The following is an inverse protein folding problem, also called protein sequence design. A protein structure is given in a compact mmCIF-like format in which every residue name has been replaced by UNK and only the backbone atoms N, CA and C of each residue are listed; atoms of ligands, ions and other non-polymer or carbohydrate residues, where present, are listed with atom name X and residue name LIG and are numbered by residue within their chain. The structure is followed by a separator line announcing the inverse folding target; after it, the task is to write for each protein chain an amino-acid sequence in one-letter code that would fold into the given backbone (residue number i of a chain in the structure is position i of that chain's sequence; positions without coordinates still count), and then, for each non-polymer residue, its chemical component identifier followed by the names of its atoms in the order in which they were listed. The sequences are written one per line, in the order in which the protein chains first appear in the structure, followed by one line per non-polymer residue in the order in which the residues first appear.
data_IF_391402725706
#
_entry.id   IF_391402725706
#
_cell.length_a   1.000
_cell.length_b   1.000
_cell.length_c   1.000
_cell.angle_alpha   90.00
_cell.angle_beta   90.00
_cell.angle_gamma   90.00
#
_symmetry.space_group_name_H-M   'P 1'
#
loop_
_entity.id
_entity.type
_entity.pdbx_description
1 polymer ?
#
# COMPACT_ATOMS: atom_id res chain seq x y z
N UNK A 1 -33.38 -87.38 0.50
CA UNK A 1 -31.68 -87.79 0.63
C UNK A 1 -32.15 -86.78 -0.83
N UNK A 2 -30.43 -86.16 -0.52
CA UNK A 2 -29.65 -85.39 -1.80
C UNK A 2 -30.21 -84.72 -2.65
N UNK A 3 -30.03 -82.92 -2.47
CA UNK A 3 -28.69 -82.67 -1.81
C UNK A 3 -28.78 -81.23 -1.89
N UNK A 4 -28.66 -80.01 -1.13
CA UNK A 4 -28.63 -78.57 -1.00
C UNK A 4 -27.44 -78.28 -0.86
N UNK A 5 -27.01 -77.18 -1.85
CA UNK A 5 -26.00 -76.46 -2.00
C UNK A 5 -26.56 -74.91 -2.54
N UNK A 6 -25.27 -74.24 -1.78
CA UNK A 6 -26.26 -72.46 -2.04
C UNK A 6 -25.88 -72.15 -3.23
N UNK A 7 -26.53 -71.22 -3.45
CA UNK A 7 -26.39 -70.02 -5.13
C UNK A 7 -24.61 -68.79 -4.19
N UNK A 8 -24.18 -68.80 -5.03
CA UNK A 8 -23.19 -68.66 -5.65
C UNK A 8 -23.54 -66.51 -6.48
N UNK A 9 -23.03 -65.53 -5.26
CA UNK A 9 -23.62 -64.42 -6.09
C UNK A 9 -22.90 -64.07 -7.12
N UNK A 10 -22.98 -63.51 -8.72
CA UNK A 10 -22.61 -62.85 -9.62
C UNK A 10 -21.78 -61.36 -9.30
N UNK A 11 -20.77 -61.14 -9.13
CA UNK A 11 -20.55 -59.78 -9.24
C UNK A 11 -20.76 -58.71 -10.40
N UNK A 12 -20.93 -57.71 -10.84
CA UNK A 12 -21.01 -57.16 -11.87
C UNK A 12 -19.48 -56.31 -12.44
N UNK A 13 -19.38 -56.43 -13.61
CA UNK A 13 -18.21 -56.33 -14.32
C UNK A 13 -17.29 -54.88 -14.31
N UNK A 14 -15.79 -54.92 -14.07
CA UNK A 14 -15.30 -54.15 -13.32
C UNK A 14 -15.45 -52.79 -14.68
N UNK A 15 -15.82 -52.11 -14.07
CA UNK A 15 -15.83 -50.20 -15.21
C UNK A 15 -14.00 -50.16 -14.86
N UNK A 16 -13.99 -49.45 -16.08
CA UNK A 16 -12.05 -49.15 -16.18
C UNK A 16 -12.29 -48.02 -15.86
N UNK A 17 -12.08 -47.53 -14.66
CA UNK A 17 -11.46 -45.87 -14.51
C UNK A 17 -10.58 -45.87 -15.19
N UNK A 18 -10.68 -44.86 -16.41
CA UNK A 18 -9.78 -43.94 -17.31
C UNK A 18 -9.44 -43.09 -16.33
N UNK A 19 -8.09 -43.16 -15.75
CA UNK A 19 -7.41 -42.16 -15.13
C UNK A 19 -7.22 -40.53 -15.95
N UNK A 20 -7.13 -39.82 -14.58
CA UNK A 20 -7.38 -38.38 -15.34
C UNK A 20 -5.71 -37.94 -15.98
N UNK A 21 -6.12 -37.41 -17.02
CA UNK A 21 -4.73 -36.97 -17.66
C UNK A 21 -4.58 -35.62 -16.68
N UNK A 22 -3.05 -36.16 -15.76
CA UNK A 22 -1.94 -35.30 -15.35
C UNK A 22 -1.73 -33.69 -15.95
N UNK A 23 -2.51 -32.81 -15.52
CA UNK A 23 -1.95 -31.46 -16.33
C UNK A 23 -0.33 -31.38 -16.00
N UNK A 24 0.82 -31.05 -16.57
CA UNK A 24 1.85 -30.45 -16.39
C UNK A 24 1.69 -29.81 -14.80
N UNK A 25 2.58 -30.10 -13.92
CA UNK A 25 2.33 -28.99 -12.75
C UNK A 25 2.93 -28.19 -13.80
N UNK A 26 2.30 -26.78 -13.09
CA UNK A 26 2.74 -25.03 -13.48
C UNK A 26 4.42 -25.29 -12.96
N UNK A 27 5.33 -25.05 -13.62
CA UNK A 27 6.57 -24.69 -12.81
C UNK A 27 6.70 -23.53 -11.79
N UNK A 28 6.45 -23.80 -10.66
CA UNK A 28 6.26 -22.67 -9.58
C UNK A 28 7.75 -21.90 -9.43
N UNK A 29 7.89 -20.89 -10.69
CA UNK A 29 9.06 -19.78 -10.91
C UNK A 29 9.23 -19.31 -9.62
N UNK A 30 10.67 -19.15 -8.96
CA UNK A 30 10.72 -17.94 -7.93
C UNK A 30 10.49 -16.47 -8.55
N UNK A 31 9.67 -15.96 -7.36
CA UNK A 31 9.46 -14.70 -7.59
C UNK A 31 10.60 -13.70 -7.06
N UNK A 32 11.37 -12.82 -7.64
CA UNK A 32 12.21 -11.48 -7.03
C UNK A 32 11.33 -10.37 -7.06
N UNK A 33 11.00 -10.26 -5.47
CA UNK A 33 10.40 -8.54 -5.44
C UNK A 33 11.37 -7.75 -5.45
N UNK A 34 10.73 -6.81 -5.84
CA UNK A 34 11.62 -5.25 -5.83
C UNK A 34 10.32 -3.87 -6.04
N UNK A 35 10.98 -2.82 -5.21
CA UNK A 35 10.36 -1.77 -5.70
C UNK A 35 11.03 -0.69 -5.86
N UNK A 36 10.69 0.73 -6.28
CA UNK A 36 10.97 1.74 -7.11
C UNK A 36 9.13 3.08 -7.33
N UNK A 37 9.98 4.21 -7.38
CA UNK A 37 9.09 5.16 -7.73
C UNK A 37 9.39 5.71 -8.74
N UNK A 38 8.43 6.84 -9.47
CA UNK A 38 8.49 8.31 -10.51
C UNK A 38 9.04 9.32 -9.39
N UNK A 39 9.95 9.24 -9.35
CA UNK A 39 10.69 10.52 -8.09
C UNK A 39 10.31 11.60 -9.05
N UNK A 40 9.72 12.62 -8.36
CA UNK A 40 9.19 13.74 -8.96
C UNK A 40 9.42 14.74 -8.22
N UNK A 41 9.69 16.10 -8.87
CA UNK A 41 9.44 17.65 -8.28
C UNK A 41 8.83 18.55 -9.16
N UNK A 42 8.23 19.96 -8.56
CA UNK A 42 7.87 20.66 -9.06
C UNK A 42 9.07 21.17 -10.03
N UNK A 43 8.23 21.40 -11.54
CA UNK A 43 9.01 22.09 -12.59
C UNK A 43 9.30 23.62 -12.30
N UNK A 44 10.28 24.09 -13.30
CA UNK A 44 10.57 25.82 -13.26
C UNK A 44 9.28 26.57 -14.16
N UNK A 45 7.91 25.58 -14.65
CA UNK A 45 7.28 26.21 -15.84
C UNK A 45 5.80 25.81 -15.62
N UNK A 46 5.31 25.42 -13.97
CA UNK A 46 4.10 24.69 -13.79
C UNK A 46 4.13 23.06 -14.70
N UNK A 47 5.17 22.51 -15.02
CA UNK A 47 5.20 21.50 -15.34
C UNK A 47 5.96 20.71 -14.32
N UNK A 48 5.82 19.13 -14.52
CA UNK A 48 6.34 18.35 -13.15
C UNK A 48 7.45 17.81 -13.90
N UNK A 49 8.80 17.40 -13.21
CA UNK A 49 9.60 16.98 -13.67
C UNK A 49 10.03 15.91 -12.50
N UNK A 50 10.00 14.30 -13.40
CA UNK A 50 10.88 13.14 -12.90
C UNK A 50 12.18 12.87 -13.20
N UNK A 51 12.69 12.25 -12.14
CA UNK A 51 14.16 11.59 -12.51
C UNK A 51 13.59 10.31 -13.38
N UNK A 52 15.08 10.61 -13.95
CA UNK A 52 15.07 9.41 -15.30
C UNK A 52 16.79 8.83 -14.71
N UNK A 53 17.09 7.90 -14.48
CA UNK A 53 18.65 7.51 -14.54
C UNK A 53 19.22 6.54 -15.39
N UNK A 54 20.57 6.98 -15.41
CA UNK A 54 21.17 6.26 -16.22
C UNK A 54 22.14 4.85 -15.62
N UNK A 55 21.75 3.66 -16.46
CA UNK A 55 22.89 2.21 -15.60
C UNK A 55 23.74 1.66 -16.32
N UNK A 56 25.13 2.61 -16.04
CA UNK A 56 26.49 2.12 -17.14
C UNK A 56 26.38 0.92 -17.52
N UNK A 57 26.03 -0.38 -16.60
CA UNK A 57 25.77 -1.52 -16.68
C UNK A 57 25.16 -2.48 -17.90
N UNK A 58 24.06 -1.37 -17.75
CA UNK A 58 23.01 -1.87 -19.37
C UNK A 58 23.17 -1.06 -20.36
N UNK A 59 23.54 0.08 -20.54
CA UNK A 59 23.37 1.37 -21.05
C UNK A 59 22.18 2.00 -21.44
N UNK A 60 21.42 2.11 -20.35
CA UNK A 60 20.10 2.58 -20.13
C UNK A 60 19.83 3.59 -19.48
N UNK A 61 18.29 4.19 -19.71
CA UNK A 61 17.36 4.53 -19.19
C UNK A 61 16.71 4.41 -18.46
N UNK A 62 16.16 4.59 -16.85
CA UNK A 62 14.88 3.71 -16.48
C UNK A 62 14.96 4.54 -14.55
N UNK A 63 13.52 4.24 -14.22
CA UNK A 63 12.97 4.31 -13.48
C UNK A 63 13.75 3.93 -12.20
N UNK A 64 14.41 4.59 -11.05
CA UNK A 64 14.96 4.10 -10.18
C UNK A 64 14.43 2.78 -9.53
N UNK A 65 14.59 1.68 -9.09
CA UNK A 65 14.24 0.54 -8.11
C UNK A 65 15.12 -0.24 -8.58
N UNK A 66 15.01 -1.22 -6.67
CA UNK A 66 15.94 -2.26 -6.95
C UNK A 66 15.13 -3.18 -5.88
N UNK A 67 15.62 -4.57 -5.52
CA UNK A 67 15.30 -5.71 -5.02
C UNK A 67 15.04 -5.54 -3.56
N UNK A 68 13.66 -6.19 -3.21
CA UNK A 68 13.59 -6.30 -1.12
C UNK A 68 14.95 -6.67 -0.60
N UNK A 69 15.06 -6.70 0.67
CA UNK A 69 15.92 -7.07 1.30
C UNK A 69 15.33 -7.91 2.36
N UNK A 70 15.81 -8.58 2.92
CA UNK A 70 15.06 -9.44 4.37
C UNK A 70 14.45 -8.65 5.29
N UNK A 71 12.89 -8.71 5.01
CA UNK A 71 12.38 -8.36 5.65
C UNK A 71 11.88 -6.61 5.98
N UNK A 72 12.11 -6.53 4.57
CA UNK A 72 11.49 -5.01 4.39
C UNK A 72 10.22 -5.25 3.64
N UNK A 73 9.69 -4.06 3.62
CA UNK A 73 8.38 -4.09 3.12
C UNK A 73 8.85 -3.24 1.55
N UNK A 74 7.62 -3.50 0.90
CA UNK A 74 7.40 -2.99 -0.75
C UNK A 74 7.85 -1.24 -0.81
N UNK A 75 6.75 -0.22 0.77
CA UNK A 75 7.53 0.82 0.33
C UNK A 75 8.61 1.42 0.63
N UNK A 76 9.17 0.75 1.96
CA UNK A 76 10.42 0.78 2.64
C UNK A 76 11.32 0.46 1.52
N UNK A 77 11.61 -0.40 0.64
CA UNK A 77 12.49 -0.82 -0.55
C UNK A 77 12.55 0.26 -1.49
N UNK A 78 11.12 0.80 -1.80
CA UNK A 78 11.22 2.36 -3.04
C UNK A 78 11.77 3.36 -2.43
N UNK A 79 11.67 3.56 -0.79
CA UNK A 79 12.18 4.67 -0.41
C UNK A 79 13.75 4.51 -0.32
N UNK A 80 14.25 3.17 0.00
CA UNK A 80 15.83 3.20 0.13
C UNK A 80 16.05 2.99 -0.64
N UNK A 81 15.68 2.27 -2.06
CA UNK A 81 16.44 2.10 -3.12
C UNK A 81 16.36 3.60 -4.37
N UNK A 82 15.39 4.66 -3.86
CA UNK A 82 15.39 6.05 -4.15
C UNK A 82 16.72 6.68 -3.67
N UNK A 83 16.81 6.41 -2.46
CA UNK A 83 18.28 6.82 -1.86
C UNK A 83 19.67 6.48 -1.94
N UNK A 84 19.86 5.54 -2.28
CA UNK A 84 21.26 4.90 -2.89
C UNK A 84 21.07 4.80 -3.90
N UNK A 85 20.17 4.78 -5.14
CA UNK A 85 20.52 5.12 -6.78
C UNK A 85 20.74 6.48 -7.18
N UNK A 86 19.82 7.52 -5.96
CA UNK A 86 20.23 9.01 -6.51
C UNK A 86 20.50 9.93 -5.43
N UNK A 87 20.37 9.33 -4.67
CA UNK A 87 21.01 9.90 -3.57
C UNK A 87 20.19 11.36 -2.43
N UNK A 88 19.17 11.40 -2.76
CA UNK A 88 17.99 12.04 -3.26
C UNK A 88 17.29 11.19 -1.70
N UNK A 89 16.48 12.12 -0.61
CA UNK A 89 15.42 11.81 -0.01
C UNK A 89 13.73 11.76 -0.27
N UNK A 90 12.99 10.96 -0.27
CA UNK A 90 11.56 11.46 -1.15
C UNK A 90 10.54 11.33 0.18
N UNK A 91 9.32 11.46 0.03
CA UNK A 91 8.26 11.37 0.26
C UNK A 91 7.12 10.90 -0.38
N UNK A 92 6.60 8.57 -0.08
CA UNK A 92 5.79 8.43 -0.80
C UNK A 92 4.44 9.22 -0.98
N UNK A 93 3.09 8.07 -1.88
CA UNK A 93 2.51 8.83 -1.96
C UNK A 93 1.50 7.27 -2.58
N UNK A 94 1.14 7.55 -3.37
CA UNK A 94 -0.06 6.43 -3.76
C UNK A 94 0.71 5.19 -4.60
N UNK A 95 0.45 4.47 -4.53
CA UNK A 95 0.95 3.30 -5.41
C UNK A 95 0.80 3.42 -6.66
N UNK A 96 1.60 3.58 -8.30
CA UNK A 96 0.90 3.23 -9.37
C UNK A 96 0.82 2.67 -10.70
N UNK A 97 1.70 1.16 -10.49
CA UNK A 97 1.88 0.18 -11.10
C UNK A 97 2.52 -1.11 -10.66
N UNK A 98 2.14 -2.58 -10.52
CA UNK A 98 2.86 -3.45 -10.61
C UNK A 98 3.44 -4.42 -12.33
N UNK A 99 4.69 -3.96 -11.98
CA UNK A 99 5.18 -4.66 -13.37
C UNK A 99 5.47 -6.21 -13.25
N UNK A 100 5.27 -7.23 -13.86
CA UNK A 100 6.00 -7.91 -14.30
C UNK A 100 6.37 -8.64 -15.27
N UNK A 101 8.31 -9.05 -15.13
CA UNK A 101 8.73 -9.71 -16.31
C UNK A 101 9.60 -10.80 -15.57
N UNK A 102 10.25 -11.84 -16.87
CA UNK A 102 11.24 -12.83 -16.58
C UNK A 102 12.60 -12.43 -16.67
N UNK A 103 13.39 -12.91 -15.46
CA UNK A 103 14.58 -12.39 -15.58
C UNK A 103 15.27 -13.63 -15.71
N UNK A 104 16.54 -13.89 -15.92
CA UNK A 104 17.80 -15.32 -15.68
C UNK A 104 17.61 -15.33 -14.06
N UNK A 105 17.97 -16.30 -13.71
CA UNK A 105 17.64 -17.14 -12.53
C UNK A 105 18.60 -18.25 -12.37
N UNK A 106 19.95 -17.98 -11.55
CA UNK A 106 20.57 -19.44 -11.56
C UNK A 106 21.50 -19.91 -13.23
N UNK A 107 22.01 -20.86 -13.51
CA UNK A 107 22.67 -21.72 -14.00
C UNK A 107 22.05 -21.22 -15.85
N UNK A 108 20.50 -21.47 -15.68
CA UNK A 108 19.43 -21.95 -16.82
C UNK A 108 18.18 -21.83 -16.54
N UNK A 109 18.15 -21.21 -15.35
CA UNK A 109 16.75 -21.03 -14.75
C UNK A 109 15.83 -19.55 -15.00
N UNK A 110 14.81 -18.99 -15.03
CA UNK A 110 14.25 -17.78 -14.78
C UNK A 110 13.33 -17.57 -13.57
N UNK A 111 13.46 -16.59 -13.35
CA UNK A 111 12.57 -15.87 -12.08
C UNK A 111 11.30 -14.72 -12.50
N UNK A 112 10.45 -14.94 -11.86
CA UNK A 112 9.58 -13.84 -12.38
C UNK A 112 9.75 -12.78 -11.44
N UNK A 113 10.17 -11.59 -12.04
CA UNK A 113 10.49 -10.53 -11.37
C UNK A 113 9.42 -9.29 -11.19
N UNK A 114 8.94 -9.21 -9.65
CA UNK A 114 7.49 -8.69 -9.73
C UNK A 114 8.43 -7.15 -9.08
N UNK A 115 7.99 -5.61 -9.66
CA UNK A 115 8.24 -4.37 -9.04
C UNK A 115 7.15 -3.70 -9.39
N UNK A 116 7.20 -3.13 -7.91
CA UNK A 116 6.04 -1.89 -7.43
C UNK A 116 6.36 -0.93 -7.55
N UNK A 117 6.01 -0.10 -8.26
CA UNK A 117 6.01 1.54 -8.32
C UNK A 117 4.85 2.69 -7.21
N UNK A 118 5.70 3.19 -6.98
CA UNK A 118 4.88 4.57 -6.23
C UNK A 118 5.42 5.85 -7.22
N UNK A 119 4.40 6.91 -6.59
CA UNK A 119 5.07 8.22 -6.81
C UNK A 119 5.70 8.45 -5.71
N UNK A 120 6.61 9.32 -5.39
CA UNK A 120 7.70 10.27 -4.73
C UNK A 120 7.88 11.58 -4.78
N UNK A 121 7.35 12.45 -4.02
CA UNK A 121 7.84 13.79 -4.04
C UNK A 121 9.49 13.90 -3.57
N UNK A 122 10.42 14.40 -4.18
CA UNK A 122 11.95 14.89 -4.02
C UNK A 122 11.75 15.63 -2.73
N UNK A 123 13.01 15.70 -1.98
CA UNK A 123 13.03 16.38 -0.67
C UNK A 123 14.53 17.28 -1.34
N UNK A 124 14.70 18.32 -1.05
CA UNK A 124 15.57 19.09 -1.17
C UNK A 124 16.91 18.26 -0.84
N UNK A 125 18.04 18.50 -2.08
CA UNK A 125 19.02 16.94 -1.94
C UNK A 125 19.35 17.57 -3.55
N UNK A 126 20.99 16.63 -3.12
CA UNK A 126 21.68 16.64 -4.85
C UNK A 126 22.16 15.09 -5.21
N UNK A 127 21.88 14.64 -6.65
CA UNK A 127 22.55 14.33 -7.12
C UNK A 127 23.76 13.71 -6.54
N UNK A 128 24.27 11.95 -6.18
CA UNK A 128 25.44 11.65 -6.01
C UNK A 128 25.55 10.44 -6.88
N UNK A 129 26.42 10.71 -7.56
CA UNK A 129 26.81 9.26 -8.62
C UNK A 129 27.78 8.15 -7.91
N UNK A 130 27.06 7.23 -8.46
CA UNK A 130 27.33 5.91 -7.63
C UNK A 130 27.66 4.29 -8.30
N UNK A 131 28.09 3.48 -8.01
CA UNK A 131 28.45 2.19 -9.22
C UNK A 131 27.35 1.97 -10.07
N UNK A 132 25.83 2.15 -9.37
CA UNK A 132 24.81 1.28 -10.44
C UNK A 132 24.30 2.30 -11.01
N UNK A 133 24.23 3.91 -11.02
CA UNK A 133 23.84 4.98 -11.65
C UNK A 133 24.96 6.20 -11.59
N UNK A 134 25.47 6.01 -12.63
CA UNK A 134 26.18 7.44 -12.80
C UNK A 134 25.92 8.90 -13.37
N UNK A 135 24.33 8.64 -13.90
CA UNK A 135 23.87 10.22 -14.76
C UNK A 135 22.47 9.95 -13.98
N UNK A 136 21.71 11.28 -13.72
CA UNK A 136 20.09 11.41 -13.24
C UNK A 136 20.17 12.56 -14.01
N UNK A 137 18.92 12.61 -14.91
CA UNK A 137 18.08 14.02 -15.34
C UNK A 137 16.71 13.77 -14.95
N UNK A 138 16.48 15.14 -14.56
CA UNK A 138 15.15 15.74 -14.41
C UNK A 138 14.37 16.45 -15.90
N UNK A 139 13.54 15.31 -15.82
CA UNK A 139 12.81 15.51 -17.58
C UNK A 139 11.39 15.99 -16.96
N UNK A 140 10.41 16.66 -18.08
CA UNK A 140 9.16 16.69 -18.54
C UNK A 140 8.81 15.78 -18.14
N UNK A 141 7.67 15.20 -17.27
CA UNK A 141 7.14 13.66 -17.48
C UNK A 141 5.93 13.90 -18.30
N UNK A 142 5.78 14.64 -18.88
CA UNK A 142 4.81 14.60 -20.44
C UNK A 142 5.43 13.86 -21.28
N UNK A 143 7.23 14.21 -21.21
CA UNK A 143 8.28 13.65 -22.07
C UNK A 143 9.15 12.78 -21.52
N UNK A 144 9.09 11.94 -20.95
CA UNK A 144 10.00 11.45 -20.01
C UNK A 144 9.96 9.81 -20.75
N UNK A 145 9.26 9.58 -21.78
CA UNK A 145 8.73 8.01 -22.56
C UNK A 145 10.21 8.60 -23.83
N UNK A 146 10.31 9.73 -24.02
CA UNK A 146 11.56 9.92 -25.19
C UNK A 146 12.49 9.53 -24.46
N UNK A 147 12.71 9.59 -23.14
CA UNK A 147 14.55 8.87 -22.46
C UNK A 147 14.08 7.51 -22.41
N UNK A 148 12.78 7.09 -21.47
CA UNK A 148 13.39 5.83 -21.13
C UNK A 148 12.88 4.99 -21.97
N UNK A 149 13.96 3.51 -21.52
CA UNK A 149 14.63 2.53 -22.25
C UNK A 149 13.50 1.43 -22.48
N UNK A 150 12.65 1.61 -21.72
CA UNK A 150 11.59 0.23 -21.73
C UNK A 150 10.14 0.50 -21.27
N UNK A 151 9.73 0.12 -22.46
CA UNK A 151 8.14 0.15 -22.47
C UNK A 151 7.12 0.18 -21.29
N UNK A 152 7.57 -0.92 -20.27
CA UNK A 152 7.17 -0.68 -18.68
C UNK A 152 7.20 0.38 -18.19
N UNK A 153 8.64 1.10 -18.28
CA UNK A 153 8.50 2.25 -17.70
C UNK A 153 7.42 3.36 -18.09
N UNK A 154 7.04 3.30 -18.95
CA UNK A 154 6.01 4.21 -19.61
C UNK A 154 4.94 4.11 -19.24
N UNK A 155 4.31 2.78 -18.84
CA UNK A 155 3.28 2.57 -18.21
C UNK A 155 3.27 3.20 -17.09
N UNK A 156 4.49 2.94 -15.96
CA UNK A 156 4.43 3.41 -14.81
C UNK A 156 4.01 5.12 -15.12
N UNK A 157 4.93 5.91 -15.62
CA UNK A 157 4.70 7.15 -16.01
C UNK A 157 3.21 7.77 -16.85
N UNK A 158 2.74 6.56 -17.22
CA UNK A 158 1.20 7.17 -17.67
C UNK A 158 0.06 6.78 -16.19
N UNK A 159 0.64 6.15 -15.71
CA UNK A 159 -0.42 5.96 -14.13
C UNK A 159 0.11 7.24 -13.56
N UNK A 160 1.06 7.47 -13.13
CA UNK A 160 1.72 9.13 -12.52
C UNK A 160 1.06 10.20 -13.18
N UNK A 161 0.92 9.74 -15.13
CA UNK A 161 0.03 11.10 -15.15
C UNK A 161 -1.35 11.35 -15.39
N UNK A 162 -2.23 9.75 -14.80
CA UNK A 162 -3.30 9.87 -14.65
C UNK A 162 -4.21 10.54 -13.57
N UNK A 163 -3.13 11.11 -12.70
CA UNK A 163 -4.22 11.95 -11.50
C UNK A 163 -2.75 12.53 -11.37
N UNK A 164 -3.75 14.32 -10.59
CA UNK A 164 -2.64 15.23 -10.23
C UNK A 164 -2.30 14.31 -8.78
N UNK A 165 -1.01 15.40 -8.70
CA UNK A 165 -0.17 15.34 -7.66
C UNK A 165 -0.11 15.84 -6.39
N UNK A 166 -1.21 17.04 -6.01
CA UNK A 166 -1.80 17.33 -4.93
C UNK A 166 -2.94 16.64 -4.60
N UNK A 167 -2.33 16.01 -3.60
CA UNK A 167 -3.74 14.72 -3.00
C UNK A 167 -3.89 15.26 -1.66
N UNK A 168 -5.01 14.50 -1.08
CA UNK A 168 -5.19 14.59 0.01
C UNK A 168 -4.54 13.15 0.55
N UNK A 169 -4.19 12.41 1.57
CA UNK A 169 -3.58 11.05 2.17
C UNK A 169 -4.15 10.60 3.23
N UNK A 170 -4.58 9.96 3.32
CA UNK A 170 -4.97 9.09 4.39
C UNK A 170 -4.55 7.75 4.62
N UNK A 171 -3.63 7.91 5.55
CA UNK A 171 -3.19 6.25 6.17
C UNK A 171 -4.12 5.44 7.24
N UNK A 172 -5.03 4.95 6.76
CA UNK A 172 -5.81 4.28 7.24
C UNK A 172 -5.63 3.11 8.30
N UNK A 173 -5.13 3.04 8.95
CA UNK A 173 -4.23 1.87 10.17
C UNK A 173 -4.83 1.28 10.73
N UNK A 174 -5.11 0.04 10.82
CA UNK A 174 -5.40 -1.22 11.98
C UNK A 174 -4.42 -1.18 13.11
N UNK A 175 -5.06 -1.50 13.88
CA UNK A 175 -4.16 -0.92 15.55
C UNK A 175 -3.14 -2.76 15.76
N UNK A 176 -2.46 -2.40 16.26
CA UNK A 176 -1.51 -3.43 16.17
C UNK A 176 -2.07 -4.33 17.25
N UNK A 177 -1.12 -5.47 17.40
CA UNK A 177 -1.51 -6.48 18.29
C UNK A 177 -1.72 -6.38 19.74
N UNK A 178 -3.16 -6.60 20.25
CA UNK A 178 -3.52 -6.23 21.75
C UNK A 178 -3.67 -7.18 22.79
N UNK A 179 -3.43 -8.84 22.20
CA UNK A 179 -3.93 -9.75 23.24
C UNK A 179 -5.34 -10.24 23.05
N UNK A 180 -5.62 -10.96 23.60
CA UNK A 180 -6.96 -11.40 23.55
C UNK A 180 -7.89 -10.97 24.39
N UNK A 181 -9.14 -10.60 23.90
CA UNK A 181 -10.04 -9.94 24.88
C UNK A 181 -10.81 -10.86 26.05
N UNK A 182 -10.64 -12.41 26.01
CA UNK A 182 -10.97 -13.10 26.93
C UNK A 182 -10.37 -12.68 28.54
N UNK A 183 -8.82 -12.83 27.81
CA UNK A 183 -7.52 -12.82 28.80
C UNK A 183 -7.55 -11.62 29.48
N UNK A 184 -8.35 -10.41 29.29
CA UNK A 184 -8.15 -9.11 29.55
C UNK A 184 -9.31 -8.73 31.06
N UNK A 185 -8.74 -8.46 31.66
CA UNK A 185 -9.57 -8.06 32.97
C UNK A 185 -9.90 -6.72 32.92
N UNK A 186 -10.78 -6.06 32.52
CA UNK A 186 -10.83 -4.31 32.75
C UNK A 186 -11.51 -4.15 31.69
N UNK A 187 -11.90 -2.83 31.77
CA UNK A 187 -12.44 -2.29 30.52
C UNK A 187 -11.86 -2.30 29.12
N UNK A 188 -12.44 -3.41 27.90
CA UNK A 188 -11.84 -3.60 26.87
C UNK A 188 -11.04 -2.17 25.97
N UNK A 189 -11.81 -1.13 26.74
CA UNK A 189 -11.25 0.24 25.78
C UNK A 189 -10.20 0.91 26.45
N UNK A 190 -9.24 -0.02 27.18
CA UNK A 190 -8.43 0.45 28.06
C UNK A 190 -7.04 -1.13 28.03
N UNK A 191 -7.57 -1.96 27.22
CA UNK A 191 -6.65 -3.15 26.36
C UNK A 191 -5.75 -2.69 25.95
N UNK A 192 -4.31 -2.68 26.39
CA UNK A 192 -2.93 -1.98 25.71
C UNK A 192 -2.72 -3.10 24.65
N UNK A 193 -1.54 -2.41 23.99
CA UNK A 193 -0.93 -3.37 23.34
C UNK A 193 -0.27 -4.72 23.75
N UNK A 194 -0.04 -5.56 22.71
CA UNK A 194 1.06 -6.79 23.66
C UNK A 194 2.52 -6.51 23.21
N UNK A 195 3.16 -7.42 23.51
CA UNK A 195 4.93 -7.71 23.46
C UNK A 195 5.26 -7.45 21.70
N UNK A 196 4.13 -7.81 21.21
CA UNK A 196 4.24 -8.20 19.56
C UNK A 196 3.48 -6.85 19.10
N UNK A 197 2.60 -6.31 19.62
CA UNK A 197 1.74 -5.44 19.01
C UNK A 197 2.99 -4.31 18.93
N UNK A 198 3.66 -3.73 20.26
CA UNK A 198 4.96 -2.61 20.67
C UNK A 198 5.96 -3.21 19.82
N UNK A 199 6.23 -4.24 19.21
CA UNK A 199 7.55 -4.40 17.73
C UNK A 199 6.34 -3.85 16.68
N UNK A 200 5.54 -4.43 16.30
CA UNK A 200 4.35 -3.55 15.07
C UNK A 200 4.39 -2.21 15.21
N UNK A 201 3.86 -1.45 16.34
CA UNK A 201 4.27 0.11 16.31
C UNK A 201 5.26 0.71 16.02
N UNK A 202 6.49 -0.04 16.01
CA UNK A 202 7.83 0.54 15.93
C UNK A 202 8.12 0.11 14.08
N UNK A 203 7.41 -0.97 13.97
CA UNK A 203 7.99 -0.83 12.29
C UNK A 203 6.92 0.06 11.27
N UNK A 204 5.68 -0.05 12.06
CA UNK A 204 4.32 0.64 11.34
C UNK A 204 4.89 2.52 11.78
N UNK A 205 5.70 3.15 12.71
CA UNK A 205 6.15 4.14 12.66
C UNK A 205 7.56 4.67 11.60
N UNK A 206 8.33 3.43 10.97
CA UNK A 206 9.03 3.27 10.27
C UNK A 206 8.77 3.44 8.63
N UNK A 207 7.36 2.86 8.52
CA UNK A 207 6.51 2.68 7.30
C UNK A 207 5.56 3.92 7.19
N UNK A 208 5.36 4.44 8.22
CA UNK A 208 4.39 5.42 8.27
C UNK A 208 5.03 6.94 8.06
N UNK A 209 6.19 7.07 7.93
CA UNK A 209 6.93 8.09 8.28
C UNK A 209 7.29 8.65 6.57
N UNK A 210 7.54 7.35 5.82
CA UNK A 210 7.89 7.15 4.27
C UNK A 210 6.85 8.24 3.61
N UNK A 211 5.59 8.24 4.24
CA UNK A 211 4.25 9.24 3.25
C UNK A 211 4.49 10.65 3.95
N UNK A 212 5.20 11.13 4.95
CA UNK A 212 5.14 12.50 5.55
C UNK A 212 3.73 12.78 5.91
N UNK A 213 3.35 12.02 7.14
CA UNK A 213 2.38 12.25 7.88
C UNK A 213 2.30 13.68 8.35
N UNK A 214 1.31 14.14 8.91
CA UNK A 214 1.43 15.63 9.18
C UNK A 214 0.85 15.84 10.49
N UNK A 215 -0.61 14.99 10.30
CA UNK A 215 -1.92 14.72 11.54
C UNK A 215 -2.07 13.24 11.82
N UNK A 216 -2.43 13.40 12.75
CA UNK A 216 -2.63 11.89 14.03
C UNK A 216 -4.19 12.22 14.60
N UNK A 217 -5.02 10.79 13.83
CA UNK A 217 -5.91 11.03 14.59
C UNK A 217 -6.22 8.95 15.25
N UNK A 218 -7.32 9.27 16.10
CA UNK A 218 -7.22 7.35 16.84
C UNK A 218 -9.16 7.46 17.15
N UNK A 219 -9.38 6.33 16.95
CA UNK A 219 -10.61 6.04 17.37
C UNK A 219 -10.30 5.82 18.69
N UNK A 220 -10.54 6.49 20.15
CA UNK A 220 -10.54 6.34 21.04
C UNK A 220 -10.70 5.43 22.13
N UNK A 221 -9.69 4.46 21.69
CA UNK A 221 -9.10 2.55 22.07
C UNK A 221 -7.41 2.59 22.49
N UNK A 222 -7.35 2.38 23.79
CA UNK A 222 -5.87 2.73 24.16
C UNK A 222 -5.32 1.54 23.13
N UNK A 223 -5.14 0.21 22.97
CA UNK A 223 -4.45 0.00 21.75
C UNK A 223 -4.80 0.87 20.45
N UNK A 224 -5.42 1.38 19.99
CA UNK A 224 -5.56 2.11 18.81
C UNK A 224 -4.42 3.56 19.19
N UNK A 225 -4.47 4.18 20.26
CA UNK A 225 -3.66 5.22 20.67
C UNK A 225 -2.57 4.61 20.34
N UNK A 226 -2.00 3.59 21.17
CA UNK A 226 -0.57 3.57 21.31
C UNK A 226 -0.18 2.57 20.05
N UNK A 227 -0.94 2.80 19.09
CA UNK A 227 -0.23 2.25 17.39
C UNK A 227 0.52 3.29 17.17
N UNK A 228 0.23 4.53 17.43
CA UNK A 228 0.17 5.67 16.59
C UNK A 228 0.79 6.72 17.22
N UNK A 229 0.52 6.25 18.81
CA UNK A 229 1.70 7.60 19.55
C UNK A 229 3.03 7.86 18.83
N UNK A 230 3.68 6.93 18.30
CA UNK A 230 5.31 7.26 17.96
C UNK A 230 5.37 8.46 17.00
N UNK A 231 4.27 8.37 16.25
CA UNK A 231 3.57 9.24 14.91
C UNK A 231 3.80 10.90 15.37
N UNK A 232 3.04 10.57 16.00
CA UNK A 232 2.37 11.98 17.00
C UNK A 232 3.66 12.47 18.18
N UNK A 233 4.55 11.46 18.35
CA UNK A 233 5.44 12.57 19.48
C UNK A 233 6.79 12.78 18.04
N UNK A 234 7.31 12.16 16.93
CA UNK A 234 7.47 12.51 16.29
C UNK A 234 7.15 13.78 15.61
N UNK A 235 6.10 13.95 15.65
CA UNK A 235 5.33 14.87 14.58
C UNK A 235 5.23 16.37 15.75
N UNK A 236 5.85 16.46 16.63
CA UNK A 236 5.15 17.04 18.16
C UNK A 236 3.81 17.32 17.69
N UNK A 237 2.89 16.63 17.69
CA UNK A 237 1.38 16.68 17.48
C UNK A 237 0.31 15.79 18.46
N UNK A 238 -0.80 16.26 19.06
CA UNK A 238 -1.24 15.72 19.26
C UNK A 238 -2.48 14.59 18.67
N UNK A 239 -2.81 13.22 19.54
CA UNK A 239 -3.49 12.23 18.96
C UNK A 239 -5.09 13.00 18.89
N UNK A 240 -5.43 12.93 18.12
CA UNK A 240 -7.13 13.42 17.64
C UNK A 240 -8.13 12.45 17.75
N UNK A 241 -9.03 12.46 18.73
CA UNK A 241 -10.05 11.46 19.15
C UNK A 241 -11.25 11.30 18.05
N UNK A 242 -11.27 9.96 17.35
CA UNK A 242 -12.40 9.76 16.88
C UNK A 242 -13.82 8.99 16.89
N UNK A 243 -14.27 9.10 17.70
CA UNK A 243 -15.19 8.21 18.39
C UNK A 243 -15.89 7.69 17.34
N UNK A 244 -16.40 8.13 16.33
CA UNK A 244 -17.03 7.30 14.94
C UNK A 244 -16.75 6.83 14.35
N UNK A 245 -14.78 6.44 14.50
CA UNK A 245 -14.05 5.51 13.56
C UNK A 245 -13.96 4.51 14.69
N UNK A 246 -14.83 4.24 16.14
CA UNK A 246 -14.66 2.99 16.80
C UNK A 246 -15.71 1.89 16.10
N UNK A 247 -15.27 0.59 17.02
CA UNK A 247 -16.17 -0.51 16.52
C UNK A 247 -17.37 0.08 17.08
N UNK A 248 -18.23 0.80 17.86
CA UNK A 248 -19.49 0.19 18.41
C UNK A 248 -20.56 1.28 17.98
N UNK A 249 -19.84 2.80 17.60
CA UNK A 249 -20.48 3.98 17.15
C UNK A 249 -20.56 3.62 15.49
N UNK A 250 -19.27 3.35 15.07
CA UNK A 250 -19.55 2.67 13.58
C UNK A 250 -20.73 1.86 13.02
N UNK A 251 -20.70 0.54 13.95
CA UNK A 251 -22.16 -0.29 14.24
C UNK A 251 -23.07 0.56 13.76
N UNK A 252 -23.33 1.03 14.60
CA UNK A 252 -24.12 2.60 15.06
C UNK A 252 -25.03 3.18 13.71
N UNK A 253 -23.60 4.14 13.30
CA UNK A 253 -24.04 4.76 12.40
C UNK A 253 -22.88 4.40 11.36
N UNK A 254 -22.64 3.98 10.21
CA UNK A 254 -22.00 3.46 9.12
C UNK A 254 -21.27 5.26 8.67
N UNK A 255 -22.52 5.71 8.41
CA UNK A 255 -22.39 6.47 7.59
C UNK A 255 -21.57 8.03 8.49
N UNK A 256 -22.33 8.54 9.71
CA UNK A 256 -21.30 9.14 10.01
C UNK A 256 -20.03 8.86 10.61
N UNK A 257 -19.27 7.30 10.46
CA UNK A 257 -17.93 7.25 10.16
C UNK A 257 -17.58 7.30 8.69
N UNK A 258 -18.10 7.61 7.83
CA UNK A 258 -17.86 7.59 6.48
C UNK A 258 -17.76 9.29 6.08
N UNK A 259 -18.66 10.13 6.70
CA UNK A 259 -18.44 11.21 7.14
C UNK A 259 -17.39 11.89 8.10
N UNK A 260 -17.03 11.07 9.14
CA UNK A 260 -15.87 12.08 9.57
C UNK A 260 -14.76 11.29 8.92
N UNK A 261 -14.63 10.21 8.01
CA UNK A 261 -12.92 9.60 7.25
C UNK A 261 -12.98 10.76 6.56
N UNK A 262 -14.16 11.62 5.72
CA UNK A 262 -14.55 12.32 4.66
C UNK A 262 -13.80 13.57 4.71
N UNK A 263 -14.39 14.64 6.22
CA UNK A 263 -13.68 15.60 6.28
C UNK A 263 -11.80 15.74 6.71
N UNK A 264 -11.55 14.45 7.58
CA UNK A 264 -10.67 14.19 7.59
C UNK A 264 -9.71 14.80 6.17
N UNK A 265 -9.95 13.55 5.06
CA UNK A 265 -9.19 13.52 3.93
C UNK A 265 -9.89 15.46 3.28
N UNK A 266 -10.77 16.10 3.91
CA UNK A 266 -10.80 17.54 3.01
C UNK A 266 -9.48 17.76 3.69
N UNK A 267 -8.71 18.26 4.63
CA UNK A 267 -7.76 18.77 5.18
C UNK A 267 -6.63 18.12 4.20
N UNK A 268 -5.83 19.31 3.63
CA UNK A 268 -4.67 18.97 2.80
C UNK A 268 -3.68 18.13 3.41
N UNK A 269 -2.76 17.21 2.60
CA UNK A 269 -1.43 16.78 3.35
C UNK A 269 -2.13 15.46 3.99
N UNK A 270 -1.07 14.75 4.58
CA UNK A 270 -1.32 13.10 4.92
C UNK A 270 -1.74 13.50 6.38
N UNK A 271 -2.78 12.21 6.55
CA UNK A 271 -3.33 11.80 8.19
C UNK A 271 -2.48 10.61 8.32
N UNK A 272 -2.57 9.96 9.49
CA UNK A 272 -2.78 8.92 10.21
C UNK A 272 -3.74 8.91 10.91
N UNK A 273 -4.73 7.87 10.92
CA UNK A 273 -6.10 7.75 11.05
C UNK A 273 -6.04 6.22 11.84
N UNK A 274 -5.89 5.94 13.01
CA UNK A 274 -5.84 4.04 13.35
C UNK A 274 -7.41 4.15 13.66
N UNK A 275 -7.81 3.07 13.72
CA UNK A 275 -9.28 1.89 13.81
C UNK A 275 -9.21 1.04 14.13
N UNK A 276 -10.16 -0.09 13.84
CA UNK A 276 -10.59 -1.06 14.35
C UNK A 276 -10.87 -2.09 13.05
N UNK A 277 -10.56 -3.65 13.09
CA UNK A 277 -10.84 -4.78 12.36
C UNK A 277 -12.85 -4.51 12.06
N UNK A 278 -13.20 -3.99 12.78
CA UNK A 278 -15.06 -4.01 12.63
C UNK A 278 -15.10 -2.91 11.74
N UNK A 279 -14.47 -1.72 10.93
CA UNK A 279 -14.66 -0.54 11.21
C UNK A 279 -13.80 -0.67 9.53
N UNK A 280 -12.60 -0.86 9.29
CA UNK A 280 -11.81 -0.49 8.06
C UNK A 280 -12.66 -1.33 6.95
N UNK A 281 -12.76 -2.65 6.76
CA UNK A 281 -13.22 -3.03 5.62
C UNK A 281 -14.64 -2.58 5.17
N UNK A 282 -15.47 -2.45 5.80
CA UNK A 282 -16.81 -1.64 5.44
C UNK A 282 -16.81 -0.73 5.18
N UNK A 283 -15.57 0.76 5.61
CA UNK A 283 -15.28 1.70 5.31
C UNK A 283 -14.88 2.12 3.92
N UNK A 284 -13.82 1.14 3.77
CA UNK A 284 -12.69 1.03 2.47
C UNK A 284 -13.74 0.89 1.61
N UNK A 285 -14.74 -0.46 1.69
CA UNK A 285 -15.08 -1.10 0.95
C UNK A 285 -16.83 -0.10 0.15
N UNK A 286 -16.68 0.73 0.86
CA UNK A 286 -18.39 1.43 0.81
C UNK A 286 -17.72 3.01 0.31
N UNK A 287 -16.79 3.26 0.65
CA UNK A 287 -15.86 4.62 -0.42
C UNK A 287 -15.94 4.44 -1.61
N UNK A 288 -14.80 3.01 -1.75
CA UNK A 288 -14.39 2.45 -2.82
C UNK A 288 -15.83 1.96 -4.36
N UNK A 289 -16.55 1.66 -3.75
CA UNK A 289 -17.99 2.03 -4.16
C UNK A 289 -18.81 2.84 -4.65
N UNK A 290 -18.63 3.86 -4.01
CA UNK A 290 -18.97 5.00 -4.17
C UNK A 290 -18.27 5.83 -4.98
N UNK A 291 -17.16 5.68 -5.20
CA UNK A 291 -16.63 6.62 -6.00
C UNK A 291 -15.84 5.60 -7.24
N UNK A 292 -16.28 4.40 -7.24
CA UNK A 292 -16.31 3.85 -8.79
C UNK A 292 -14.73 3.09 -8.95
N UNK A 293 -14.68 3.13 -7.58
CA UNK A 293 -13.10 1.92 -7.51
C UNK A 293 -13.65 0.32 -7.15
N UNK A 294 -13.16 -0.03 -8.41
CA UNK A 294 -12.64 -2.18 -8.37
C UNK A 294 -11.61 -2.55 -7.11
N UNK A 295 -11.68 -2.74 -6.00
CA UNK A 295 -11.05 -3.12 -5.20
C UNK A 295 -11.53 -4.63 -5.26
N UNK A 296 -10.27 -5.49 -4.93
CA UNK A 296 -9.96 -6.62 -4.77
C UNK A 296 -10.36 -7.44 -3.23
N UNK A 297 -9.70 -7.97 -2.48
CA UNK A 297 -9.81 -8.25 -1.33
C UNK A 297 -9.88 -6.97 -0.60
N UNK A 298 -10.70 -6.78 0.48
CA UNK A 298 -10.93 -5.48 1.13
C UNK A 298 -10.35 -6.43 3.07
N UNK A 299 -8.42 -6.18 3.19
CA UNK A 299 -7.90 -6.56 4.30
C UNK A 299 -7.92 -6.04 5.08
N UNK A 300 -7.74 -6.49 6.42
CA UNK A 300 -7.71 -5.57 7.58
C UNK A 300 -6.81 -6.37 8.49
N UNK A 301 -5.37 -6.73 8.51
CA UNK A 301 -4.98 -7.23 9.31
C UNK A 301 -4.10 -6.14 10.19
N UNK A 302 -4.02 -6.74 11.84
CA UNK A 302 -3.76 -6.35 12.62
C UNK A 302 -1.97 -5.30 11.96
N UNK A 303 -2.03 -4.35 12.81
CA UNK A 303 -1.10 -3.09 12.17
C UNK A 303 -0.79 -3.14 10.04
N UNK A 304 -1.87 -3.48 9.44
CA UNK A 304 -1.99 -3.11 8.05
C UNK A 304 -2.49 -1.39 7.77
N UNK A 305 -2.02 -0.80 7.01
CA UNK A 305 -2.26 -0.06 6.47
C UNK A 305 -3.15 0.09 5.02
N UNK A 306 -4.32 1.02 5.18
CA UNK A 306 -4.00 1.42 3.86
C UNK A 306 -3.99 3.26 3.57
N UNK A 307 -3.54 2.71 2.07
CA UNK A 307 -3.10 4.05 1.71
C UNK A 307 -4.09 4.84 0.57
N UNK A 308 -4.90 5.90 1.29
CA UNK A 308 -6.16 6.46 0.53
C UNK A 308 -5.92 7.85 -0.23
N UNK A 309 -5.97 7.93 -1.21
CA UNK A 309 -5.61 9.15 -1.62
C UNK A 309 -6.48 9.93 -2.50
N UNK A 310 -7.15 11.24 -2.22
CA UNK A 310 -8.49 12.15 -1.98
C UNK A 310 -7.99 12.87 -3.16
N UNK A 311 -8.61 13.38 -4.17
CA UNK A 311 -9.16 14.79 -4.79
C UNK A 311 -9.56 15.59 -4.29
N UNK A 312 -9.42 16.43 -3.65
CA UNK A 312 -9.86 17.49 -2.96
C UNK A 312 -9.86 18.50 -3.82
N UNK A 313 -11.13 19.61 -3.94
CA UNK A 313 -11.25 20.33 -4.82
C UNK A 313 -10.52 21.72 -4.36
N UNK A 314 -9.59 22.50 -4.67
CA UNK A 314 -9.30 23.81 -4.54
C UNK A 314 -9.89 25.08 -5.00
N UNK A 315 -10.69 25.38 -3.97
CA UNK A 315 -11.08 26.62 -4.81
C UNK A 315 -10.25 27.42 -5.80
N UNK A 316 -10.24 27.47 -6.90
CA UNK A 316 -9.82 28.51 -8.04
C UNK A 316 -11.10 29.20 -7.79
N UNK A 317 -10.89 30.38 -7.12
CA UNK A 317 -11.90 31.37 -6.74
C UNK A 317 -12.64 32.03 -8.09
N UNK A 318 -13.89 32.17 -8.10
CA UNK A 318 -14.57 32.63 -8.57
C UNK A 318 -16.60 32.27 -9.03
N UNK A 319 -17.39 32.60 -7.89
CA UNK A 319 -18.34 32.35 -8.02
C UNK A 319 -18.89 31.89 -6.77
N UNK A 320 -19.82 32.93 -5.92
CA UNK A 320 -20.95 32.87 -4.85
C UNK A 320 -22.34 32.34 -5.93
N UNK A 321 -21.96 30.74 -4.62
CA UNK A 321 -23.73 30.29 -5.29
C UNK A 321 -24.29 29.58 -3.85
N UNK A 322 -23.91 30.02 -3.10
CA UNK A 322 -25.29 29.77 -1.94
C UNK A 322 -25.53 27.99 -2.19
N UNK A 323 -24.41 27.00 -1.62
CA UNK A 323 -24.89 26.38 -0.07
C UNK A 323 -23.33 26.04 0.51
N UNK A 324 -22.98 26.27 1.46
CA UNK A 324 -21.48 26.45 1.66
C UNK A 324 -20.92 24.66 2.35
N UNK A 325 -21.41 24.23 1.39
CA UNK A 325 -20.77 22.42 1.53
C UNK A 325 -19.72 22.70 0.32
N UNK A 326 -18.18 22.52 0.62
CA UNK A 326 -17.19 22.18 0.15
C UNK A 326 -17.56 20.60 -0.61
N UNK A 327 -17.47 19.98 -1.56
CA UNK A 327 -17.69 19.32 -2.15
C UNK A 327 -16.87 17.76 -1.51
N UNK A 328 -17.55 16.82 -1.22
CA UNK A 328 -16.60 16.17 -0.20
C UNK A 328 -15.55 15.53 -1.51
N UNK A 329 -14.52 15.21 -0.51
CA UNK A 329 -13.15 14.48 -1.16
C UNK A 329 -13.77 13.28 -1.93
N UNK A 330 -12.78 12.72 -3.25
CA UNK A 330 -13.21 11.96 -3.96
C UNK A 330 -12.06 10.73 -3.39
N UNK A 331 -12.11 9.90 -3.36
CA UNK A 331 -11.57 8.31 -3.38
C UNK A 331 -10.80 8.37 -4.90
N UNK A 332 -9.69 8.37 -5.40
CA UNK A 332 -8.90 8.29 -6.84
C UNK A 332 -7.90 7.01 -6.25
N UNK A 333 -7.57 6.66 -5.14
CA UNK A 333 -6.36 5.42 -5.15
C UNK A 333 -6.73 4.85 -3.56
N UNK A 334 -6.42 3.25 -3.66
CA UNK A 334 -6.55 3.09 -2.24
C UNK A 334 -6.04 1.35 -2.07
N UNK A 335 -4.71 1.96 -1.29
CA UNK A 335 -3.39 0.69 -1.60
C UNK A 335 -2.99 -0.07 -0.31
N UNK A 336 -3.08 -1.21 -0.01
CA UNK A 336 -3.09 -2.05 1.01
C UNK A 336 -2.08 -2.50 1.16
N UNK A 337 -1.31 -2.39 2.15
CA UNK A 337 0.10 -2.89 3.10
C UNK A 337 0.22 -3.60 4.24
N UNK A 338 -0.41 -4.98 3.92
CA UNK A 338 0.65 -5.70 5.38
C UNK A 338 0.69 -5.17 6.40
N UNK A 339 1.22 -5.62 7.13
CA UNK A 339 1.98 -5.62 8.80
C UNK A 339 3.37 -5.96 8.55
N UNK A 340 4.27 -5.18 8.58
CA UNK A 340 5.75 -5.92 8.53
C UNK A 340 5.66 -7.09 9.11
N UNK A 341 6.10 -8.38 8.67
CA UNK A 341 5.65 -9.80 9.67
C UNK A 341 7.26 -9.58 10.45
N UNK A 342 7.18 -10.08 11.58
CA UNK A 342 8.74 -10.42 12.89
C UNK A 342 9.32 -11.57 11.96
N UNK A 343 9.15 -12.32 11.04
CA UNK A 343 9.83 -13.60 10.78
C UNK A 343 10.81 -13.79 10.19
N UNK A 344 11.89 -13.41 10.89
CA UNK A 344 13.30 -13.61 10.17
C UNK A 344 14.11 -12.41 10.36
N UNK A 345 14.12 -11.51 11.65
CA UNK A 345 15.10 -11.05 12.33
C UNK A 345 16.22 -11.67 12.78
#
# INVERSE_FOLDING_TARGET
MSDTEPASEIDPPATSKSAPIHGDPAVQRPTIMAAGAVLWRPGSTEDMEIAVVHRPRYGDWSLPKGKLDPGETIPQAAAREITEETGLNCVLSRHLRRIRYEVPHGRDGRASKSVDYFAARALPGEFVANEEVDELRWVPAARAHEWLTYADDHDVVDSFLSLPTTMSTVLLVRHAEAGKRTEFHGDDNLRPLSEAGWRQRNQLHNLLSLFGPERVHSAPRLRCEQTVDSVAESLRTNIESEPALSEEAYRADPEAGRRRLLRIAAEPGTAVVCSQGGVIPDLVGSLARSDGLSLGEINSRKASVWVLSFLTTTHSGDGDSGDGSRPAPLLAAADYFSAPTPENA
#
